data_IF_128605888584
#
_entry.id   IF_128605888584
#
_cell.length_a   1.000
_cell.length_b   1.000
_cell.length_c   1.000
_cell.angle_alpha   90.00
_cell.angle_beta   90.00
_cell.angle_gamma   90.00
#
_symmetry.space_group_name_H-M   'P 1'
#
loop_
_entity.id
_entity.type
_entity.pdbx_description
1 polymer ?
#
# COMPACT_ATOMS: atom_id res chain seq x y z
N UNK A 1 24.24 10.13 -6.49
CA UNK A 1 23.67 9.51 -7.40
C UNK A 1 23.13 8.39 -7.41
N UNK A 2 24.67 7.18 -7.28
CA UNK A 2 24.51 5.62 -7.36
C UNK A 2 24.07 4.85 -6.03
N UNK A 3 24.11 5.96 -4.75
CA UNK A 3 23.34 4.63 -3.94
C UNK A 3 21.87 4.84 -4.07
N UNK A 4 21.37 5.58 -4.45
CA UNK A 4 19.63 6.01 -4.88
C UNK A 4 19.16 4.63 -5.38
N UNK A 5 20.32 4.54 -6.40
CA UNK A 5 19.91 3.16 -7.86
C UNK A 5 19.58 2.24 -6.93
N UNK A 6 21.23 2.07 -6.14
CA UNK A 6 20.95 0.79 -5.39
C UNK A 6 19.97 0.33 -4.10
N UNK A 7 19.27 1.44 -3.82
CA UNK A 7 18.19 1.04 -2.55
C UNK A 7 16.64 1.17 -3.42
N UNK A 8 16.58 1.72 -4.88
CA UNK A 8 15.35 1.38 -5.57
C UNK A 8 15.19 0.02 -6.01
N UNK A 9 16.49 -0.49 -6.56
CA UNK A 9 16.34 -1.99 -6.58
C UNK A 9 16.11 -2.83 -5.61
N UNK A 10 16.71 -2.23 -4.77
CA UNK A 10 16.71 -3.17 -3.61
C UNK A 10 14.96 -3.47 -2.85
N UNK A 11 14.40 -1.99 -3.09
CA UNK A 11 12.87 -1.92 -2.63
C UNK A 11 12.14 -2.86 -3.92
N UNK A 12 12.53 -2.88 -5.16
CA UNK A 12 12.03 -3.61 -6.19
C UNK A 12 11.97 -5.46 -6.23
N UNK A 13 13.08 -5.66 -6.05
CA UNK A 13 13.09 -6.77 -5.51
C UNK A 13 12.39 -7.59 -5.26
N UNK A 14 12.25 -6.73 -3.85
CA UNK A 14 11.48 -7.27 -2.86
C UNK A 14 9.51 -7.09 -2.95
N UNK A 15 9.23 -6.36 -3.71
CA UNK A 15 8.49 -5.69 -3.90
C UNK A 15 7.35 -6.46 -4.74
N UNK A 16 8.42 -6.88 -6.03
CA UNK A 16 7.81 -7.72 -7.41
C UNK A 16 7.15 -8.51 -6.84
N UNK A 17 8.06 -9.76 -6.23
CA UNK A 17 7.22 -10.69 -5.30
C UNK A 17 6.28 -10.85 -4.82
N UNK A 18 6.05 -10.07 -3.94
CA UNK A 18 5.05 -9.63 -3.28
C UNK A 18 3.57 -8.76 -3.97
N UNK A 19 3.75 -8.20 -5.03
CA UNK A 19 2.69 -7.67 -5.83
C UNK A 19 2.22 -8.87 -6.61
N UNK A 20 3.04 -9.70 -6.95
CA UNK A 20 2.79 -10.85 -7.88
C UNK A 20 2.02 -11.99 -7.07
N UNK A 21 2.44 -11.98 -5.94
CA UNK A 21 1.78 -13.30 -5.48
C UNK A 21 0.05 -12.50 -5.00
N UNK A 22 0.46 -11.36 -4.17
CA UNK A 22 -0.96 -10.85 -3.35
C UNK A 22 -1.74 -10.34 -4.21
N UNK A 23 -1.14 -9.40 -4.90
CA UNK A 23 -1.94 -8.76 -6.18
C UNK A 23 -2.59 -9.67 -7.56
N UNK A 24 -1.74 -10.84 -8.10
CA UNK A 24 -2.03 -11.85 -8.82
C UNK A 24 -2.90 -12.60 -8.66
N UNK A 25 -3.22 -13.38 -7.10
CA UNK A 25 -3.75 -14.24 -6.23
C UNK A 25 -5.44 -13.05 -6.04
N UNK A 26 -5.19 -11.96 -5.60
CA UNK A 26 -6.49 -11.04 -5.38
C UNK A 26 -7.10 -10.89 -6.55
N UNK A 27 -6.37 -10.56 -7.84
CA UNK A 27 -6.72 -10.70 -9.63
C UNK A 27 -7.56 -11.31 -9.72
N UNK A 28 -6.65 -12.45 -9.47
CA UNK A 28 -7.27 -14.28 -9.98
C UNK A 28 -9.05 -14.67 -9.56
N UNK A 29 -8.83 -13.88 -7.80
CA UNK A 29 -10.08 -14.28 -7.14
C UNK A 29 -11.64 -13.26 -7.84
N UNK A 30 -11.26 -12.07 -7.89
CA UNK A 30 -11.75 -10.87 -8.17
C UNK A 30 -12.05 -11.22 -9.44
N UNK A 31 -11.37 -11.64 -10.49
CA UNK A 31 -11.93 -12.20 -12.33
C UNK A 31 -13.00 -13.12 -12.22
N UNK A 32 -12.44 -14.40 -11.35
CA UNK A 32 -13.16 -16.14 -11.59
C UNK A 32 -14.16 -16.10 -10.66
N UNK A 33 -14.46 -15.86 -9.53
CA UNK A 33 -15.48 -15.58 -7.97
C UNK A 33 -16.24 -14.51 -8.30
N UNK A 34 -17.75 -14.79 -8.57
CA UNK A 34 -18.60 -13.94 -8.11
C UNK A 34 -19.23 -14.21 -6.35
N UNK A 35 -18.70 -12.94 -5.92
CA UNK A 35 -19.07 -13.41 -4.30
C UNK A 35 -19.58 -11.94 -4.40
N UNK A 36 -20.65 -11.88 -2.60
CA UNK A 36 -21.46 -10.82 -2.53
C UNK A 36 -20.93 -9.37 -2.16
N UNK A 37 -19.58 -9.52 -1.56
CA UNK A 37 -18.88 -8.37 -1.44
C UNK A 37 -17.95 -8.15 -2.24
N UNK A 38 -17.84 -8.67 -3.71
CA UNK A 38 -16.89 -8.51 -5.07
C UNK A 38 -16.62 -7.18 -5.25
N UNK A 39 -17.81 -5.92 -5.53
CA UNK A 39 -17.90 -4.98 -5.79
C UNK A 39 -17.33 -3.92 -4.85
N UNK A 40 -17.00 -4.48 -3.41
CA UNK A 40 -16.82 -3.24 -2.49
C UNK A 40 -15.39 -3.83 -2.81
N UNK A 41 -14.81 -4.61 -2.74
CA UNK A 41 -13.41 -5.15 -2.99
C UNK A 41 -12.71 -4.94 -4.19
N UNK A 42 -13.48 -4.36 -5.05
CA UNK A 42 -12.93 -3.76 -6.32
C UNK A 42 -12.99 -2.36 -6.02
N UNK A 43 -14.08 -1.86 -5.32
CA UNK A 43 -13.80 -0.29 -4.98
C UNK A 43 -12.94 -0.09 -4.08
N UNK A 44 -12.64 -0.94 -3.04
CA UNK A 44 -11.08 -0.83 -2.63
C UNK A 44 -9.65 -0.68 -3.27
N UNK A 45 -9.68 -1.82 -4.01
CA UNK A 45 -8.24 -1.95 -5.55
C UNK A 45 -8.74 -0.78 -6.28
N UNK A 46 -9.55 -0.08 -6.46
CA UNK A 46 -9.14 1.03 -7.10
C UNK A 46 -9.21 2.21 -6.75
N UNK A 47 -9.80 2.43 -5.58
CA UNK A 47 -9.56 3.46 -4.70
C UNK A 47 -8.33 4.28 -4.82
N UNK A 48 -6.92 4.03 -4.77
CA UNK A 48 -6.12 4.24 -4.20
C UNK A 48 -5.49 5.16 -6.15
N UNK A 49 -6.36 4.75 -7.26
CA UNK A 49 -6.12 5.17 -8.39
C UNK A 49 -7.15 6.57 -8.56
N UNK A 50 -8.06 6.53 -8.29
CA UNK A 50 -9.00 8.07 -8.24
C UNK A 50 -8.96 8.61 -7.14
N UNK A 51 -8.02 7.97 -6.05
CA UNK A 51 -7.47 9.30 -5.13
C UNK A 51 -6.44 9.66 -5.72
N UNK A 52 -6.12 11.22 -5.22
CA UNK A 52 -4.75 12.07 -5.69
C UNK A 52 -3.77 11.22 -4.74
N UNK A 53 -2.36 11.43 -5.62
CA UNK A 53 -1.14 10.95 -4.65
C UNK A 53 -1.25 11.63 -3.03
N UNK A 54 -1.22 12.75 -2.79
CA UNK A 54 -1.26 13.86 -1.69
C UNK A 54 -2.33 13.28 -1.10
N UNK A 55 -3.28 12.37 -1.00
CA UNK A 55 -4.25 12.16 -0.05
C UNK A 55 -4.45 10.71 0.32
N UNK A 56 -3.38 9.92 -0.55
CA UNK A 56 -2.59 8.67 -0.06
C UNK A 56 -1.84 8.96 1.58
N UNK A 57 -0.87 9.82 0.57
CA UNK A 57 0.23 10.28 1.58
C UNK A 57 -0.33 10.45 3.05
N UNK A 58 -1.51 11.58 2.76
CA UNK A 58 -2.17 11.83 4.12
C UNK A 58 -2.56 10.86 4.99
N UNK A 59 -3.72 9.69 3.84
CA UNK A 59 -4.25 8.77 5.18
C UNK A 59 -2.54 8.00 5.74
N UNK A 60 -1.69 7.68 4.95
CA UNK A 60 -0.39 6.26 5.28
C UNK A 60 0.02 7.56 6.56
N UNK A 61 0.24 9.02 6.43
CA UNK A 61 0.59 9.48 7.50
C UNK A 61 -0.60 9.36 8.73
N UNK A 62 -1.55 9.81 9.10
CA UNK A 62 -2.36 9.50 9.90
C UNK A 62 -2.84 8.17 10.27
N UNK A 63 -2.77 6.92 9.52
CA UNK A 63 -2.38 5.64 9.69
C UNK A 63 -1.44 5.01 10.89
N UNK A 64 -0.04 5.54 9.91
CA UNK A 64 1.22 5.44 11.15
C UNK A 64 1.28 6.13 11.81
N UNK A 65 1.06 7.03 12.12
CA UNK A 65 1.05 8.25 13.10
C UNK A 65 -0.02 7.74 14.43
N UNK A 66 -1.01 7.03 14.07
CA UNK A 66 -1.72 6.00 15.44
C UNK A 66 -1.37 4.81 15.46
N UNK A 67 -0.06 4.38 14.81
CA UNK A 67 0.12 2.76 15.42
C UNK A 67 1.22 3.10 16.63
N UNK A 68 0.79 3.16 17.30
CA UNK A 68 1.63 3.47 18.71
C UNK A 68 3.35 2.65 18.78
N UNK A 69 3.91 1.99 17.63
CA UNK A 69 5.04 1.01 17.95
C UNK A 69 5.79 1.91 17.27
N UNK A 70 5.02 2.75 16.11
CA UNK A 70 5.90 3.73 15.03
C UNK A 70 5.96 5.32 16.52
N UNK A 71 5.36 5.59 16.94
CA UNK A 71 4.84 6.64 17.54
C UNK A 71 6.37 6.67 18.79
N UNK A 72 6.50 5.39 19.62
CA UNK A 72 7.24 4.93 20.48
C UNK A 72 9.02 4.81 20.03
N UNK A 73 8.91 4.58 18.83
CA UNK A 73 10.17 4.31 17.48
C UNK A 73 10.70 5.35 17.30
N UNK A 74 9.89 7.08 17.04
CA UNK A 74 9.87 8.44 17.09
C UNK A 74 10.57 8.58 15.60
N UNK A 75 9.34 7.90 14.72
CA UNK A 75 9.81 7.78 13.21
C UNK A 75 8.73 8.17 12.56
N UNK A 76 7.61 8.83 13.68
CA UNK A 76 6.71 9.66 12.71
C UNK A 76 6.33 10.94 13.81
N UNK A 77 6.59 11.99 13.16
CA UNK A 77 6.63 13.44 13.76
C UNK A 77 5.29 13.33 14.05
N UNK A 78 4.54 13.36 15.42
CA UNK A 78 2.94 13.27 15.85
C UNK A 78 2.33 14.71 15.14
N UNK A 79 1.81 14.39 14.30
CA UNK A 79 0.53 15.22 14.08
C UNK A 79 -0.27 15.29 15.16
N UNK A 80 -0.98 16.24 15.96
CA UNK A 80 -1.71 16.71 17.15
C UNK A 80 -2.88 15.82 17.02
#
# INVERSE_FOLDING_TARGET
>A
MSEAFGVSLKVLLADIPLLLLVGGFLGWILARKNFWGKSLVSLLVQLPIVLPPSVIGFYLLFSLGRVELFQKAGFVFGFP
#
